data_IF_688378871530
#
_entry.id   IF_688378871530
#
_cell.length_a   1.000
_cell.length_b   1.000
_cell.length_c   1.000
_cell.angle_alpha   90.00
_cell.angle_beta   90.00
_cell.angle_gamma   90.00
#
_symmetry.space_group_name_H-M   'P 1'
#
loop_
_entity.id
_entity.type
_entity.pdbx_description
1 polymer ?
#
# COMPACT_ATOMS: atom_id res chain seq x y z
N UNK A 1 -16.15 -8.39 25.99
CA UNK A 1 -15.00 -8.63 26.65
C UNK A 1 -14.00 -9.18 25.90
N UNK A 2 -12.90 -8.55 25.75
CA UNK A 2 -11.68 -9.05 25.12
C UNK A 2 -10.57 -9.41 25.79
N UNK A 3 -9.98 -10.58 25.64
CA UNK A 3 -8.55 -11.06 26.21
C UNK A 3 -7.59 -10.24 25.77
N UNK A 4 -6.28 -9.96 26.21
CA UNK A 4 -5.42 -9.13 26.11
C UNK A 4 -4.42 -10.22 25.51
N UNK A 5 -3.92 -9.60 24.42
CA UNK A 5 -3.19 -10.04 23.37
C UNK A 5 -1.70 -9.74 23.99
N UNK A 6 -1.40 -10.02 25.38
CA UNK A 6 -0.04 -10.46 26.25
C UNK A 6 1.20 -10.89 25.16
N UNK A 7 2.14 -9.58 25.25
CA UNK A 7 3.32 -10.02 24.07
C UNK A 7 3.65 -11.58 24.67
N UNK A 8 4.15 -12.30 23.06
CA UNK A 8 5.40 -13.03 23.30
C UNK A 8 6.02 -13.11 22.04
N UNK A 9 6.71 -12.41 21.25
CA UNK A 9 7.44 -12.62 20.83
C UNK A 9 8.88 -12.79 21.42
N UNK A 10 9.74 -14.00 21.19
CA UNK A 10 10.71 -14.39 22.23
C UNK A 10 12.25 -13.54 21.93
N UNK A 11 12.48 -12.79 23.11
CA UNK A 11 14.09 -12.17 22.96
C UNK A 11 14.95 -13.18 22.06
N UNK A 12 14.83 -14.48 22.22
CA UNK A 12 15.58 -15.24 20.82
C UNK A 12 15.68 -15.22 19.33
N UNK A 13 14.48 -14.55 18.95
CA UNK A 13 14.35 -14.14 17.85
C UNK A 13 15.26 -13.13 16.94
N UNK A 14 15.03 -12.32 18.57
CA UNK A 14 15.53 -10.79 17.61
C UNK A 14 17.26 -11.57 18.22
N UNK A 15 17.88 -12.10 19.38
CA UNK A 15 19.24 -12.76 19.29
C UNK A 15 19.45 -13.23 17.83
N UNK A 16 19.20 -14.13 17.46
CA UNK A 16 19.26 -14.97 15.99
C UNK A 16 19.74 -13.75 15.24
N UNK A 17 18.96 -12.61 15.20
CA UNK A 17 18.99 -11.95 13.84
C UNK A 17 20.19 -10.75 14.06
N UNK A 18 20.13 -10.57 15.54
CA UNK A 18 21.48 -10.00 15.67
C UNK A 18 22.81 -10.16 15.73
N UNK A 19 22.77 -11.66 15.72
CA UNK A 19 24.12 -12.43 15.73
C UNK A 19 24.69 -12.82 13.93
N UNK A 20 23.58 -12.28 13.02
CA UNK A 20 24.41 -12.87 11.80
C UNK A 20 24.49 -11.33 10.86
N UNK A 21 24.03 -10.03 11.12
CA UNK A 21 24.38 -9.01 10.66
C UNK A 21 25.15 -7.33 11.41
N UNK A 22 26.17 -7.10 10.81
CA UNK A 22 26.98 -5.98 11.57
C UNK A 22 26.49 -4.88 11.39
N UNK A 23 24.74 -4.70 10.87
CA UNK A 23 24.72 -3.41 10.85
C UNK A 23 24.43 -2.19 11.75
N UNK A 24 24.54 -1.00 11.68
CA UNK A 24 24.83 -0.25 13.64
C UNK A 24 23.32 0.01 13.58
N UNK A 25 23.55 -0.22 15.01
CA UNK A 25 21.81 -0.17 16.10
C UNK A 25 20.87 0.48 15.72
N UNK A 26 21.49 1.55 14.92
CA UNK A 26 20.19 2.75 14.83
C UNK A 26 19.47 2.49 13.78
N UNK A 27 20.00 1.66 12.75
CA UNK A 27 19.15 0.96 11.35
C UNK A 27 18.22 0.01 11.60
N UNK A 28 18.44 -1.14 12.64
CA UNK A 28 18.06 -2.33 12.86
C UNK A 28 16.75 -2.01 13.95
N UNK A 29 16.49 -1.03 14.42
CA UNK A 29 15.17 -0.26 15.28
C UNK A 29 13.99 0.02 14.59
N UNK A 30 14.35 0.68 13.37
CA UNK A 30 13.97 0.83 12.39
C UNK A 30 13.06 -0.29 11.62
N UNK A 31 13.49 -1.07 10.90
CA UNK A 31 13.54 -2.39 10.61
C UNK A 31 12.44 -3.09 10.86
N UNK A 32 12.51 -2.95 11.99
CA UNK A 32 11.62 -4.35 13.36
C UNK A 32 10.25 -3.26 13.17
N UNK A 33 10.21 -2.05 13.22
CA UNK A 33 9.07 -1.42 12.98
C UNK A 33 8.68 -1.47 11.64
N UNK A 34 8.94 -1.36 10.47
CA UNK A 34 8.39 -1.29 9.12
C UNK A 34 7.53 -3.04 8.94
N UNK A 35 8.37 -3.84 9.57
CA UNK A 35 7.71 -5.13 9.43
C UNK A 35 6.39 -5.51 9.51
N UNK A 36 6.63 -4.96 11.07
CA UNK A 36 5.23 -4.83 12.45
C UNK A 36 4.33 -3.77 11.41
N UNK A 37 4.61 -3.11 11.15
CA UNK A 37 3.21 -2.13 10.26
C UNK A 37 3.23 -3.07 9.26
N UNK A 38 3.44 -3.41 8.24
CA UNK A 38 3.55 -4.54 7.16
C UNK A 38 2.27 -5.24 7.94
N UNK A 39 2.94 -6.08 8.54
CA UNK A 39 2.24 -7.32 8.91
C UNK A 39 1.08 -7.27 10.00
N UNK A 40 0.55 -5.79 10.73
CA UNK A 40 -0.60 -5.46 10.57
C UNK A 40 -1.36 -4.98 9.49
N UNK A 41 -0.80 -3.65 8.81
CA UNK A 41 -1.78 -3.96 8.30
C UNK A 41 -2.21 -4.76 6.80
N UNK A 42 -1.41 -5.99 6.41
CA UNK A 42 -2.06 -7.41 5.77
C UNK A 42 -2.58 -7.98 6.97
N UNK A 43 -3.28 -7.57 7.95
CA UNK A 43 -4.35 -8.60 8.52
C UNK A 43 -5.08 -7.38 9.00
N UNK A 44 -5.19 -6.39 9.11
CA UNK A 44 -6.60 -5.68 8.68
C UNK A 44 -7.10 -5.29 7.81
N UNK A 45 -8.48 -5.74 7.50
CA UNK A 45 -8.97 -5.07 6.79
C UNK A 45 -10.07 -3.72 6.24
N UNK A 46 -9.52 -3.17 7.60
CA UNK A 46 -9.63 -1.49 7.28
C UNK A 46 -9.67 -0.58 6.49
N UNK A 47 -9.72 0.52 5.64
CA UNK A 47 -9.32 1.54 4.63
C UNK A 47 -8.62 1.82 5.84
N UNK A 48 -7.40 2.73 4.73
CA UNK A 48 -6.52 2.97 4.94
C UNK A 48 -6.85 4.69 5.48
N UNK A 49 -7.28 5.24 4.54
CA UNK A 49 -7.13 6.52 4.11
C UNK A 49 -8.66 6.94 5.30
N UNK A 50 -8.47 8.39 6.37
CA UNK A 50 -9.80 8.51 7.13
C UNK A 50 -10.80 9.70 6.14
N UNK A 51 -12.03 8.48 6.30
CA UNK A 51 -13.45 8.83 5.38
C UNK A 51 -13.66 10.27 4.92
N UNK A 52 -13.25 10.91 6.15
CA UNK A 52 -14.00 12.63 6.02
C UNK A 52 -12.67 12.87 4.77
N UNK A 53 -11.40 12.70 5.24
CA UNK A 53 -10.45 13.27 4.48
C UNK A 53 -10.44 12.84 2.84
N UNK A 54 -11.35 11.51 2.21
CA UNK A 54 -10.80 11.03 1.72
C UNK A 54 -12.51 11.96 0.76
N UNK A 55 -13.60 12.03 0.95
CA UNK A 55 -14.65 12.31 1.09
C UNK A 55 -14.79 14.10 0.76
N UNK A 56 -13.66 14.82 1.52
CA UNK A 56 -13.48 16.28 0.92
C UNK A 56 -12.73 16.37 -0.44
N UNK A 57 -11.55 14.95 -0.54
CA UNK A 57 -10.89 15.17 -1.57
C UNK A 57 -11.81 15.10 -3.15
N UNK A 58 -12.78 13.73 -2.85
CA UNK A 58 -13.68 13.43 -4.07
C UNK A 58 -14.70 14.51 -4.34
N UNK A 59 -14.99 15.44 -3.48
CA UNK A 59 -15.54 16.53 -3.98
C UNK A 59 -14.72 17.82 -4.61
N UNK A 60 -13.68 17.62 -4.02
CA UNK A 60 -12.98 18.96 -4.53
C UNK A 60 -12.49 18.65 -6.23
N UNK A 61 -12.40 17.31 -6.49
CA UNK A 61 -11.99 16.68 -7.90
C UNK A 61 -13.21 16.82 -8.54
N UNK A 62 -14.38 16.28 -7.77
CA UNK A 62 -15.29 16.33 -8.73
C UNK A 62 -16.04 17.62 -9.56
N UNK A 63 -15.62 18.93 -9.00
CA UNK A 63 -15.34 20.32 -9.20
C UNK A 63 -16.80 20.84 -9.42
N UNK A 64 -17.84 20.19 -9.52
CA UNK A 64 -19.32 20.23 -9.51
C UNK A 64 -19.88 20.01 -7.92
N UNK A 65 -20.45 20.93 -7.35
CA UNK A 65 -20.95 21.06 -5.94
C UNK A 65 -22.71 19.60 -6.15
N UNK A 66 -21.79 18.50 -6.38
CA UNK A 66 -23.04 17.40 -6.84
C UNK A 66 -22.95 16.95 -4.95
N UNK A 67 -23.80 15.99 -4.35
CA UNK A 67 -24.24 15.57 -2.73
C UNK A 67 -24.15 13.94 -3.89
N UNK A 68 -22.79 13.67 -3.05
CA UNK A 68 -22.63 12.64 -2.98
C UNK A 68 -23.67 11.47 -1.73
N UNK A 69 -23.94 10.72 -1.87
CA UNK A 69 -24.67 9.50 -1.38
C UNK A 69 -23.36 8.87 -0.48
N UNK A 70 -23.42 8.47 1.22
CA UNK A 70 -22.51 8.09 1.81
C UNK A 70 -22.16 6.70 0.87
N UNK A 71 -22.49 5.94 0.78
CA UNK A 71 -22.57 4.46 0.31
C UNK A 71 -22.04 4.67 -1.67
N UNK A 72 -21.83 5.87 -2.01
CA UNK A 72 -21.24 6.29 -3.05
C UNK A 72 -19.81 6.22 -2.78
N UNK A 73 -19.58 7.00 -2.00
CA UNK A 73 -18.69 7.47 -1.31
C UNK A 73 -17.34 6.40 -0.60
N UNK A 74 -18.25 5.44 0.12
CA UNK A 74 -17.52 4.29 0.13
C UNK A 74 -17.06 3.10 -0.75
N UNK A 75 -17.92 3.02 -1.61
CA UNK A 75 -17.26 2.54 -3.01
C UNK A 75 -16.14 2.93 -3.62
N UNK A 76 -16.21 4.13 -3.81
CA UNK A 76 -14.91 4.84 -4.23
C UNK A 76 -13.90 4.81 -3.75
N UNK A 77 -13.98 4.68 -2.55
CA UNK A 77 -12.59 4.85 -1.16
C UNK A 77 -12.35 3.35 -1.54
N UNK A 78 -12.96 2.44 -1.13
CA UNK A 78 -12.58 0.70 -1.11
C UNK A 78 -11.97 0.68 -2.46
N UNK A 79 -12.58 1.51 -3.63
CA UNK A 79 -11.97 0.80 -4.71
C UNK A 79 -10.83 1.40 -5.47
N UNK A 80 -10.71 2.60 -4.55
CA UNK A 80 -9.12 3.79 -4.72
C UNK A 80 -8.46 3.11 -4.08
N UNK A 81 -8.30 2.89 -2.46
CA UNK A 81 -7.18 1.72 -2.09
C UNK A 81 -7.00 0.30 -2.04
N UNK A 82 -7.68 -0.27 -2.89
CA UNK A 82 -7.53 -1.43 -3.31
C UNK A 82 -6.99 -1.47 -5.05
N UNK A 83 -7.07 -0.37 -5.93
CA UNK A 83 -6.60 0.13 -6.81
C UNK A 83 -4.68 0.30 -6.15
N UNK A 84 -4.51 0.90 -5.47
CA UNK A 84 -3.01 1.73 -4.89
C UNK A 84 -2.54 0.27 -4.01
N UNK A 85 -3.05 -0.09 -3.29
CA UNK A 85 -2.71 -1.73 -2.80
C UNK A 85 -1.85 -2.61 -3.91
N UNK A 86 -2.84 -2.69 -5.00
CA UNK A 86 -2.60 -3.27 -5.96
C UNK A 86 -1.21 -2.74 -6.72
N UNK A 87 -1.45 -1.35 -7.36
CA UNK A 87 0.07 -0.85 -7.37
C UNK A 87 1.54 -0.83 -6.55
N UNK A 88 1.04 -0.59 -5.18
CA UNK A 88 2.36 -1.13 -4.27
C UNK A 88 2.99 -2.38 -4.83
N UNK A 89 1.56 -3.60 -4.46
CA UNK A 89 2.05 -5.15 -5.29
C UNK A 89 2.75 -5.16 -5.84
N UNK A 90 2.74 -4.25 -7.22
CA UNK A 90 3.76 -4.72 -8.18
C UNK A 90 4.67 -3.67 -8.06
N UNK A 91 5.10 -2.59 -7.86
CA UNK A 91 6.17 -1.64 -7.10
C UNK A 91 6.84 -2.91 -6.84
N UNK A 92 6.66 -3.62 -5.50
CA UNK A 92 7.68 -3.90 -4.52
C UNK A 92 8.20 -5.16 -5.52
N UNK A 93 7.32 -5.95 -6.09
CA UNK A 93 8.19 -7.13 -7.25
C UNK A 93 9.15 -6.29 -8.22
N UNK A 94 8.97 -5.17 -8.97
CA UNK A 94 9.74 -4.50 -9.57
C UNK A 94 10.86 -4.12 -8.86
N UNK A 95 10.91 -3.24 -7.92
CA UNK A 95 11.82 -3.30 -6.76
C UNK A 95 12.80 -4.15 -6.29
N UNK A 96 12.09 -5.37 -5.95
CA UNK A 96 13.03 -6.52 -5.90
C UNK A 96 13.99 -6.69 -7.41
N UNK A 97 13.28 -7.14 -7.84
CA UNK A 97 13.82 -7.20 -9.32
C UNK A 97 15.41 -6.58 -10.17
N UNK A 98 15.20 -5.18 -8.88
CA UNK A 98 16.52 -4.29 -8.99
C UNK A 98 17.19 -4.63 -7.89
N UNK A 99 17.07 -5.78 -6.89
CA UNK A 99 17.58 -5.91 -6.31
C UNK A 99 17.60 -4.47 -4.92
N UNK A 100 16.51 -3.82 -4.94
CA UNK A 100 16.34 -2.32 -4.44
C UNK A 100 15.19 -2.78 -2.92
N UNK A 101 15.43 -2.09 -2.01
CA UNK A 101 15.00 -2.17 -0.30
C UNK A 101 13.83 -0.59 -0.20
N UNK A 102 14.32 0.48 -1.35
CA UNK A 102 13.51 1.64 -1.10
C UNK A 102 12.81 1.85 -2.21
N UNK A 103 11.80 2.14 -2.43
CA UNK A 103 10.25 2.17 -3.87
C UNK A 103 11.23 3.86 -3.66
N UNK A 104 11.13 3.96 -5.33
CA UNK A 104 11.27 5.52 -5.16
C UNK A 104 10.55 5.83 -6.40
N UNK A 105 9.96 7.32 -6.72
CA UNK A 105 9.35 7.87 -7.80
C UNK A 105 9.23 7.11 -8.81
N UNK A 106 10.74 6.85 -9.48
CA UNK A 106 11.14 6.11 -10.70
C UNK A 106 10.07 5.07 -11.02
N UNK A 107 10.35 3.99 -9.75
CA UNK A 107 9.80 2.65 -9.92
C UNK A 107 8.18 2.89 -9.96
N UNK A 108 7.56 4.03 -9.53
CA UNK A 108 6.23 4.05 -9.45
C UNK A 108 5.71 4.47 -10.89
N UNK A 109 6.55 5.61 -11.48
CA UNK A 109 6.51 6.37 -12.94
C UNK A 109 6.66 5.25 -13.81
N UNK A 110 7.32 3.67 -13.72
CA UNK A 110 7.52 2.71 -14.62
C UNK A 110 6.58 2.16 -14.80
N UNK A 111 6.13 1.88 -13.47
CA UNK A 111 4.74 0.75 -13.30
C UNK A 111 3.27 1.35 -13.93
N UNK A 112 3.54 3.13 -13.35
CA UNK A 112 1.82 3.41 -14.26
C UNK A 112 2.31 3.58 -15.84
N UNK A 113 3.26 3.91 -16.35
CA UNK A 113 3.42 3.46 -18.09
C UNK A 113 3.20 2.09 -18.34
N UNK A 114 3.82 1.13 -17.93
CA UNK A 114 3.10 -0.43 -18.13
C UNK A 114 1.81 -0.29 -17.88
N UNK A 115 0.95 0.19 -16.95
CA UNK A 115 -0.43 -0.09 -16.37
C UNK A 115 -0.57 1.16 -17.57
N UNK A 116 -0.59 2.21 -18.07
CA UNK A 116 -1.04 2.95 -19.21
C UNK A 116 -1.31 2.27 -20.46
N UNK A 117 0.28 1.28 -20.98
CA UNK A 117 -0.25 1.11 -21.79
C UNK A 117 -0.78 -0.13 -22.53
N UNK A 118 -0.74 -0.82 -21.55
CA UNK A 118 -1.71 -1.99 -21.02
C UNK A 118 -3.25 -1.52 -21.42
N UNK A 119 -3.30 -0.61 -20.68
CA UNK A 119 -5.10 0.15 -20.70
C UNK A 119 -5.37 0.35 -21.81
N UNK A 120 -4.59 1.06 -23.18
CA UNK A 120 -4.73 1.51 -24.06
C UNK A 120 -4.10 0.58 -25.46
N UNK A 121 -4.06 -0.43 -24.69
CA UNK A 121 -3.85 -2.00 -26.11
C UNK A 121 -5.38 -3.06 -25.58
N UNK A 122 -5.66 -2.58 -24.43
CA UNK A 122 -6.89 -3.31 -24.77
C UNK A 122 -7.93 -2.62 -24.75
N UNK A 123 -8.03 -0.81 -24.81
CA UNK A 123 -9.05 -0.02 -25.18
C UNK A 123 -9.38 -0.38 -27.26
N UNK A 124 -8.06 -0.09 -27.84
CA UNK A 124 -8.02 -0.15 -28.90
C UNK A 124 -8.80 -1.32 -29.80
N UNK A 125 -7.75 -2.65 -28.70
CA UNK A 125 -8.62 -4.15 -29.46
C UNK A 125 -10.39 -3.92 -29.45
N UNK A 126 -10.86 -3.45 -28.15
CA UNK A 126 -12.48 -2.77 -28.11
C UNK A 126 -13.14 -1.91 -29.43
N UNK A 127 -12.29 -1.60 -30.04
CA UNK A 127 -12.98 -0.19 -30.57
C UNK A 127 -12.69 -1.31 -32.20
N UNK A 128 -11.92 -2.09 -32.38
CA UNK A 128 -12.21 -2.85 -33.75
C UNK A 128 -12.75 -4.10 -33.75
N UNK A 129 -14.24 -4.36 -32.87
CA UNK A 129 -14.93 -4.98 -32.91
C UNK A 129 -16.45 -4.18 -33.14
#
# INVERSE_FOLDING_TARGET
>A
MAPACRAAYTQESCAAWKSCNPQPCAQRMNHCKSLHEIHFYQKSEDLIFPKAIFARLVCEINERNHQFQHSVLDVIQVTAEFTLTTLFKYNVKTMTHHSHVTLTVRDTQLMMNIVKTLRSEYFKSTAAL
#
